data_IF_293085657501
#
_entry.id   IF_293085657501
#
_cell.length_a   1.000
_cell.length_b   1.000
_cell.length_c   1.000
_cell.angle_alpha   90.00
_cell.angle_beta   90.00
_cell.angle_gamma   90.00
#
_symmetry.space_group_name_H-M   'P 1'
#
loop_
_entity.id
_entity.type
_entity.pdbx_description
1 polymer ?
2 polymer ?
3 non-polymer ?
4 non-polymer ?
5 water ?
#
# COMPACT_ATOMS: atom_id res chain seq x y z
C UNK A 1 20.58 -5.97 5.48
N UNK A 2 19.47 -6.66 5.69
CA UNK A 2 18.73 -7.25 4.58
C UNK A 2 17.45 -6.47 4.26
N UNK A 3 17.11 -5.50 5.10
CA UNK A 3 15.93 -4.67 4.84
C UNK A 3 16.17 -3.76 3.64
N UNK A 4 15.32 -3.90 2.63
CA UNK A 4 15.43 -3.10 1.42
C UNK A 4 14.13 -2.34 1.18
N UNK A 5 14.14 -1.48 0.16
CA UNK A 5 12.93 -0.76 -0.23
C UNK A 5 11.87 -1.75 -0.70
N UNK A 6 12.32 -2.82 -1.34
CA UNK A 6 11.43 -3.87 -1.82
C UNK A 6 10.78 -4.62 -0.66
N UNK A 7 11.57 -4.95 0.35
CA UNK A 7 11.05 -5.67 1.55
C UNK A 7 10.13 -4.75 2.31
N UNK A 8 10.53 -3.48 2.42
CA UNK A 8 9.74 -2.47 3.10
C UNK A 8 8.33 -2.38 2.52
N UNK A 9 8.24 -2.46 1.20
CA UNK A 9 6.95 -2.43 0.51
C UNK A 9 6.09 -3.62 0.92
N UNK A 10 6.70 -4.80 0.96
CA UNK A 10 5.99 -6.01 1.34
C UNK A 10 5.49 -5.93 2.77
N UNK A 11 6.32 -5.38 3.65
CA UNK A 11 5.96 -5.24 5.09
C UNK A 11 4.79 -4.31 5.25
N UNK A 12 4.74 -3.27 4.43
CA UNK A 12 3.72 -2.23 4.58
C UNK A 12 2.41 -2.53 3.85
N UNK A 13 2.48 -3.25 2.73
CA UNK A 13 1.32 -3.32 1.84
C UNK A 13 0.83 -4.73 1.50
N UNK A 14 1.68 -5.74 1.63
CA UNK A 14 1.29 -7.09 1.26
C UNK A 14 0.49 -7.79 2.35
N UNK A 15 -0.60 -8.45 1.95
CA UNK A 15 -1.43 -9.20 2.87
C UNK A 15 -2.23 -10.26 2.12
N UNK A 16 -1.54 -11.30 1.65
CA UNK A 16 -2.17 -12.36 0.88
C UNK A 16 -3.11 -13.19 1.75
N UNK B 1 -13.44 -7.38 8.94
CA UNK B 1 -14.19 -6.58 9.90
C UNK B 1 -13.71 -5.13 9.91
N UNK B 2 -14.47 -4.26 10.58
CA UNK B 2 -14.11 -2.86 10.70
C UNK B 2 -12.85 -2.69 11.56
N UNK B 3 -12.47 -3.77 12.24
CA UNK B 3 -11.31 -3.78 13.11
C UNK B 3 -9.99 -3.95 12.36
N UNK B 4 -10.08 -4.36 11.10
CA UNK B 4 -8.90 -4.74 10.31
C UNK B 4 -7.78 -3.71 10.33
N UNK B 5 -8.10 -2.48 9.94
CA UNK B 5 -7.10 -1.43 9.86
C UNK B 5 -6.53 -1.06 11.23
N UNK B 6 -7.38 -0.98 12.24
CA UNK B 6 -6.92 -0.70 13.60
C UNK B 6 -5.87 -1.70 14.08
N UNK B 7 -6.06 -2.96 13.73
CA UNK B 7 -5.14 -4.02 14.13
C UNK B 7 -3.92 -4.08 13.22
N UNK B 8 -4.15 -4.00 11.92
CA UNK B 8 -3.07 -4.14 10.94
C UNK B 8 -2.09 -2.97 10.97
N UNK B 9 -2.60 -1.75 11.02
CA UNK B 9 -1.75 -0.57 11.09
C UNK B 9 -0.83 -0.63 12.31
N UNK B 10 -1.34 -1.21 13.39
CA UNK B 10 -0.57 -1.36 14.62
C UNK B 10 0.49 -2.46 14.48
N UNK B 11 0.05 -3.65 14.08
CA UNK B 11 0.94 -4.79 13.98
C UNK B 11 2.03 -4.57 12.93
N UNK B 12 1.70 -3.84 11.87
CA UNK B 12 2.68 -3.53 10.83
C UNK B 12 3.56 -2.34 11.22
N UNK B 13 3.48 -1.95 12.50
CA UNK B 13 4.27 -0.85 13.04
C UNK B 13 4.13 0.46 12.27
N UNK B 14 2.93 0.72 11.77
CA UNK B 14 2.67 1.96 11.05
C UNK B 14 2.03 2.99 11.97
N UNK B 15 2.02 2.68 13.27
CA UNK B 15 1.55 3.61 14.29
C UNK B 15 2.58 3.75 15.40
N UNK B 16 3.82 3.41 15.09
CA UNK B 16 4.90 3.37 16.08
C UNK B 16 5.33 4.75 16.55
N UNK B 17 5.77 5.59 15.61
CA UNK B 17 6.25 6.93 15.95
C UNK B 17 5.26 8.00 15.50
N UNK B 18 4.32 7.60 14.65
CA UNK B 18 3.30 8.52 14.16
C UNK B 18 2.06 7.76 13.71
N UNK B 19 0.98 8.50 13.49
CA UNK B 19 -0.22 7.90 12.93
C UNK B 19 -0.15 8.04 11.42
N UNK B 20 0.31 7.00 10.73
CA UNK B 20 0.39 7.04 9.28
C UNK B 20 -1.00 7.24 8.72
N UNK B 21 -1.23 8.40 8.08
CA UNK B 21 -2.54 8.88 7.64
C UNK B 21 -3.29 7.85 6.81
N UNK B 22 -2.68 7.39 5.72
CA UNK B 22 -3.31 6.44 4.82
C UNK B 22 -2.37 5.28 4.50
N UNK B 23 -2.92 4.08 4.35
CA UNK B 23 -2.15 2.92 3.92
C UNK B 23 -3.04 1.88 3.27
N UNK B 24 -2.59 1.34 2.14
CA UNK B 24 -3.37 0.36 1.39
C UNK B 24 -2.75 -1.03 1.48
N UNK B 25 -3.58 -2.01 1.81
CA UNK B 25 -3.13 -3.40 1.86
C UNK B 25 -3.64 -4.17 0.65
N UNK B 26 -2.75 -4.90 -0.01
CA UNK B 26 -3.11 -5.67 -1.19
C UNK B 26 -3.29 -7.14 -0.84
N UNK B 27 -4.42 -7.71 -1.24
CA UNK B 27 -4.76 -9.08 -0.87
C UNK B 27 -4.55 -10.06 -2.02
N UNK B 28 -3.64 -9.72 -2.92
CA UNK B 28 -3.28 -10.62 -4.01
C UNK B 28 -1.94 -11.29 -3.71
N UNK B 29 -1.54 -12.23 -4.55
CA UNK B 29 -0.26 -12.89 -4.39
C UNK B 29 0.87 -11.91 -4.66
N UNK B 30 2.02 -12.14 -4.03
CA UNK B 30 3.20 -11.30 -4.23
C UNK B 30 3.59 -11.25 -5.70
N UNK B 31 3.49 -12.39 -6.37
CA UNK B 31 3.85 -12.51 -7.78
C UNK B 31 2.99 -11.60 -8.66
N UNK B 32 1.70 -11.55 -8.37
CA UNK B 32 0.78 -10.72 -9.14
C UNK B 32 1.02 -9.23 -8.90
N UNK B 33 1.42 -8.88 -7.68
CA UNK B 33 1.72 -7.49 -7.34
C UNK B 33 3.04 -7.06 -7.97
N UNK B 34 4.05 -7.93 -7.89
CA UNK B 34 5.34 -7.67 -8.51
C UNK B 34 5.22 -7.54 -10.02
N UNK B 35 4.25 -8.25 -10.59
CA UNK B 35 4.07 -8.28 -12.04
C UNK B 35 3.56 -6.95 -12.59
N UNK B 36 3.02 -6.11 -11.71
CA UNK B 36 2.49 -4.81 -12.11
C UNK B 36 3.61 -3.93 -12.69
N UNK B 37 4.83 -4.16 -12.23
CA UNK B 37 5.99 -3.42 -12.72
C UNK B 37 6.25 -3.62 -14.21
N UNK B 38 5.64 -4.65 -14.78
CA UNK B 38 5.78 -4.93 -16.21
C UNK B 38 4.50 -4.58 -16.95
N UNK B 39 3.68 -3.72 -16.34
CA UNK B 39 2.39 -3.37 -16.92
C UNK B 39 2.31 -1.88 -17.27
N UNK B 40 1.11 -1.31 -17.22
CA UNK B 40 0.89 0.03 -17.77
C UNK B 40 1.70 1.12 -17.07
N UNK B 41 2.71 1.63 -17.77
CA UNK B 41 3.57 2.68 -17.24
C UNK B 41 2.87 4.03 -17.20
N UNK B 42 2.59 4.52 -16.00
CA UNK B 42 1.90 5.79 -15.82
C UNK B 42 2.69 6.74 -14.93
N UNK B 43 2.29 8.01 -14.92
CA UNK B 43 2.95 9.01 -14.09
C UNK B 43 2.56 8.86 -12.63
N UNK B 44 3.55 8.93 -11.74
CA UNK B 44 3.29 8.90 -10.31
C UNK B 44 2.55 10.16 -9.90
N UNK B 45 1.94 10.14 -8.72
CA UNK B 45 1.22 11.30 -8.23
C UNK B 45 2.15 12.50 -8.06
N UNK B 46 3.41 12.24 -7.73
CA UNK B 46 4.38 13.31 -7.54
C UNK B 46 5.06 13.75 -8.84
N UNK B 47 4.72 13.10 -9.94
CA UNK B 47 5.23 13.49 -11.24
C UNK B 47 6.30 12.58 -11.79
N UNK B 48 6.92 11.79 -10.92
CA UNK B 48 7.97 10.86 -11.35
C UNK B 48 7.38 9.81 -12.28
N UNK B 49 8.21 9.24 -13.14
CA UNK B 49 7.72 8.47 -14.28
C UNK B 49 7.90 6.96 -14.17
N UNK B 50 8.30 6.48 -13.00
CA UNK B 50 8.53 5.05 -12.82
C UNK B 50 7.38 4.36 -12.10
N UNK B 51 6.16 4.83 -12.34
CA UNK B 51 4.97 4.21 -11.76
C UNK B 51 4.25 3.34 -12.78
N UNK B 52 3.59 2.29 -12.29
CA UNK B 52 2.93 1.33 -13.17
C UNK B 52 1.55 0.94 -12.64
N UNK B 53 0.55 1.06 -13.51
CA UNK B 53 -0.82 0.71 -13.16
C UNK B 53 -1.16 -0.71 -13.59
N UNK B 54 -1.80 -1.46 -12.70
CA UNK B 54 -2.20 -2.83 -13.01
C UNK B 54 -3.29 -2.85 -14.07
N UNK B 55 -3.12 -3.72 -15.07
CA UNK B 55 -4.10 -3.87 -16.14
C UNK B 55 -5.45 -4.32 -15.61
N UNK B 56 -5.42 -5.25 -14.65
CA UNK B 56 -6.64 -5.79 -14.08
C UNK B 56 -6.88 -5.28 -12.66
N UNK B 57 -8.10 -5.46 -12.19
CA UNK B 57 -8.52 -5.05 -10.85
C UNK B 57 -7.95 -5.97 -9.76
N UNK B 58 -7.54 -5.38 -8.64
CA UNK B 58 -7.02 -6.16 -7.52
C UNK B 58 -7.81 -5.92 -6.23
N UNK B 59 -7.90 -6.95 -5.39
CA UNK B 59 -8.55 -6.83 -4.09
C UNK B 59 -7.65 -6.11 -3.10
N UNK B 60 -8.11 -4.97 -2.59
CA UNK B 60 -7.33 -4.18 -1.64
C UNK B 60 -8.16 -3.72 -0.45
N UNK B 61 -7.46 -3.22 0.57
CA UNK B 61 -8.11 -2.62 1.73
C UNK B 61 -7.50 -1.25 2.01
N UNK B 62 -8.35 -0.23 2.08
CA UNK B 62 -7.88 1.12 2.34
C UNK B 62 -8.02 1.46 3.82
N UNK B 63 -6.91 1.86 4.44
CA UNK B 63 -6.92 2.26 5.84
C UNK B 63 -6.76 3.77 5.96
N UNK B 64 -7.72 4.41 6.62
CA UNK B 64 -7.78 5.87 6.68
C UNK B 64 -8.00 6.35 8.11
N UNK B 65 -7.20 7.33 8.54
CA UNK B 65 -7.35 7.92 9.87
C UNK B 65 -8.75 8.48 10.08
N UNK B 66 -9.34 8.16 11.23
CA UNK B 66 -10.62 8.75 11.62
C UNK B 66 -10.38 10.16 12.13
N UNK B 67 -11.46 10.92 12.31
CA UNK B 67 -11.35 12.29 12.77
C UNK B 67 -10.87 12.41 14.20
N UNK B 68 -11.05 11.34 14.97
CA UNK B 68 -10.67 11.34 16.38
C UNK B 68 -9.27 10.76 16.59
N UNK B 69 -8.62 10.38 15.49
CA UNK B 69 -7.31 9.75 15.56
C UNK B 69 -6.22 10.76 15.93
N UNK B 70 -5.51 10.47 17.02
CA UNK B 70 -4.39 11.31 17.45
C UNK B 70 -3.35 10.48 18.19
N UNK B 71 -2.10 10.57 17.75
CA UNK B 71 -0.99 9.86 18.38
C UNK B 71 -0.90 10.23 19.86
N UNK B 72 -0.67 9.24 20.73
CA UNK B 72 -0.43 7.82 20.42
C UNK B 72 -1.70 6.96 20.33
N UNK B 73 -2.87 7.58 20.30
CA UNK B 73 -4.12 6.84 20.16
C UNK B 73 -4.65 6.88 18.73
N UNK B 74 -4.04 6.10 17.85
CA UNK B 74 -4.42 6.08 16.44
C UNK B 74 -5.72 5.31 16.22
N UNK B 75 -6.48 5.73 15.21
CA UNK B 75 -7.74 5.08 14.88
C UNK B 75 -7.99 5.16 13.37
N UNK B 76 -8.44 4.06 12.78
CA UNK B 76 -8.56 3.99 11.33
C UNK B 76 -9.93 3.51 10.85
N UNK B 77 -10.26 3.90 9.62
CA UNK B 77 -11.46 3.42 8.95
C UNK B 77 -11.09 2.39 7.89
N UNK B 78 -11.76 1.24 7.91
CA UNK B 78 -11.48 0.17 6.96
C UNK B 78 -12.41 0.24 5.76
N UNK B 79 -11.83 0.27 4.57
CA UNK B 79 -12.61 0.29 3.33
C UNK B 79 -12.10 -0.75 2.34
N UNK B 80 -12.93 -1.75 2.07
CA UNK B 80 -12.58 -2.77 1.09
C UNK B 80 -12.98 -2.33 -0.31
N UNK B 81 -12.11 -2.59 -1.28
CA UNK B 81 -12.37 -2.19 -2.65
C UNK B 81 -11.70 -3.13 -3.64
N UNK B 82 -12.11 -3.04 -4.90
CA UNK B 82 -11.50 -3.80 -5.98
C UNK B 82 -11.10 -2.86 -7.11
N UNK B 83 -9.87 -2.36 -7.05
CA UNK B 83 -9.40 -1.34 -7.98
C UNK B 83 -8.09 -1.73 -8.65
N UNK B 84 -7.72 -0.99 -9.69
CA UNK B 84 -6.39 -1.09 -10.27
C UNK B 84 -5.41 -0.42 -9.32
N UNK B 85 -4.28 -1.06 -9.06
CA UNK B 85 -3.28 -0.46 -8.18
C UNK B 85 -2.16 0.18 -8.98
N UNK B 86 -1.61 1.27 -8.45
CA UNK B 86 -0.48 1.95 -9.07
C UNK B 86 0.70 1.97 -8.12
N UNK B 87 1.82 1.42 -8.56
CA UNK B 87 3.01 1.34 -7.71
C UNK B 87 4.24 1.90 -8.41
N UNK B 88 5.18 2.42 -7.63
CA UNK B 88 6.46 2.87 -8.15
C UNK B 88 7.47 1.75 -8.04
N UNK B 89 8.12 1.42 -9.16
CA UNK B 89 9.05 0.30 -9.19
C UNK B 89 10.48 0.77 -9.44
N UNK B 90 11.45 0.05 -8.88
CA UNK B 90 12.86 0.32 -9.14
C UNK B 90 13.74 -0.86 -8.74
N UNK B 91 14.96 -0.89 -9.25
CA UNK B 91 15.94 -1.90 -8.87
C UNK B 91 16.01 -3.10 -9.79
N UNK B 92 16.94 -4.00 -9.49
CA UNK B 92 17.08 -5.25 -10.22
C UNK B 92 17.11 -6.41 -9.22
N UNK B 93 16.03 -7.21 -9.18
CA UNK B 93 14.85 -7.20 -10.05
C UNK B 93 13.94 -5.98 -9.88
N UNK B 94 13.17 -5.69 -10.93
CA UNK B 94 12.30 -4.53 -10.96
C UNK B 94 11.01 -4.80 -10.19
N UNK B 95 10.95 -4.31 -8.95
CA UNK B 95 9.84 -4.60 -8.04
C UNK B 95 9.30 -3.33 -7.38
N UNK B 96 8.05 -3.37 -6.88
CA UNK B 96 7.47 -2.19 -6.24
C UNK B 96 8.22 -1.76 -4.97
N UNK B 97 8.39 -0.46 -4.79
CA UNK B 97 9.05 0.08 -3.61
C UNK B 97 8.18 1.15 -2.95
N UNK B 98 7.12 1.53 -3.65
CA UNK B 98 6.16 2.50 -3.13
C UNK B 98 4.77 2.18 -3.66
N UNK B 99 3.76 2.41 -2.83
CA UNK B 99 2.37 2.29 -3.28
C UNK B 99 1.85 3.69 -3.59
N UNK B 100 1.64 3.97 -4.87
CA UNK B 100 1.27 5.32 -5.29
C UNK B 100 -0.21 5.61 -5.07
N UNK B 101 -1.07 4.86 -5.76
CA UNK B 101 -2.51 5.08 -5.66
C UNK B 101 -3.32 3.89 -6.18
N UNK B 102 -4.63 4.07 -6.23
CA UNK B 102 -5.53 3.09 -6.82
C UNK B 102 -6.58 3.79 -7.67
N UNK B 103 -6.96 3.17 -8.79
CA UNK B 103 -7.93 3.77 -9.70
C UNK B 103 -8.98 2.76 -10.15
X LIG C 1 10.75 -8.23 6.38
X LIG C 1 11.05 -7.06 6.58
X LIG C 1 12.34 -6.49 6.07
X LIG C 1 10.19 -6.19 7.45
X LIG D 1 4.63 4.11 0.67
X LIG D 1 4.91 2.83 0.02
X LIG D 1 4.46 5.15 -0.34
X LIG D 1 3.40 3.99 1.46
X LIG D 1 5.74 4.47 1.55
X LIG E 1 -14.64 9.78 10.84
X LIG E 1 -14.23 8.46 10.38
X LIG E 1 -14.70 10.70 9.70
X LIG E 1 -15.96 9.69 11.46
X LIG E 1 -13.68 10.29 11.81
#
# INVERSE_FOLDING_TARGET
>A
XKETAAXKFEXQHMDS
>B
SSNYCNQMMKSRNLTKDRCKPVNTFVHESLADVQAVCSQKNVACKNGQTNCYQSYSTMSITDCRETGSSKYPNCAYKTTQANKHIIVACEGNPYVPVHFDASV
>C hetero
1 4Y8 O C CM2 CM1
>D hetero
1 SO4 S O1 O2 O3 O4
>E hetero
1 SO4 S O1 O2 O3 O4
#
